data_IF_441733093697
#
_entry.id   IF_441733093697
#
_cell.length_a   1.000
_cell.length_b   1.000
_cell.length_c   1.000
_cell.angle_alpha   90.00
_cell.angle_beta   90.00
_cell.angle_gamma   90.00
#
_symmetry.space_group_name_H-M   'P 1'
#
loop_
_entity.id
_entity.type
_entity.pdbx_description
1 polymer ?
#
# COMPACT_ATOMS: atom_id res chain seq x y z
N UNK A 1 -28.19 -30.23 3.94
CA UNK A 1 -27.52 -29.64 3.53
C UNK A 1 -25.95 -29.43 4.20
N UNK A 2 -24.75 -29.95 2.91
CA UNK A 2 -23.24 -29.89 3.69
C UNK A 2 -22.86 -28.80 3.57
N UNK A 3 -22.42 -28.36 4.72
CA UNK A 3 -21.79 -26.62 4.92
C UNK A 3 -20.55 -27.39 4.82
N UNK A 4 -19.28 -27.29 3.66
CA UNK A 4 -18.24 -27.28 3.69
C UNK A 4 -17.48 -26.05 4.85
N UNK A 5 -16.52 -26.54 6.04
CA UNK A 5 -15.56 -26.20 6.66
C UNK A 5 -15.19 -24.69 6.53
N UNK A 6 -14.92 -23.86 6.92
CA UNK A 6 -13.95 -22.80 6.16
C UNK A 6 -12.83 -22.75 6.10
N UNK A 7 -11.84 -23.98 6.81
CA UNK A 7 -10.52 -24.65 6.37
C UNK A 7 -10.35 -24.83 4.86
N UNK A 8 -11.90 -25.98 4.22
CA UNK A 8 -11.75 -26.26 3.12
C UNK A 8 -11.91 -25.75 2.02
N UNK A 9 -13.05 -24.43 2.48
CA UNK A 9 -13.04 -23.42 1.36
C UNK A 9 -11.92 -22.73 1.41
N UNK A 10 -11.24 -22.14 2.45
CA UNK A 10 -10.12 -21.43 2.43
C UNK A 10 -9.47 -21.78 1.24
N UNK A 11 -8.76 -23.28 2.10
CA UNK A 11 -7.77 -24.22 0.58
C UNK A 11 -8.14 -23.93 -0.43
N UNK A 12 -9.67 -24.54 -0.89
CA UNK A 12 -9.96 -24.19 -1.89
C UNK A 12 -9.38 -22.74 -2.57
N UNK A 13 -9.94 -21.60 -2.03
CA UNK A 13 -10.32 -20.32 -2.78
C UNK A 13 -8.29 -20.20 -2.67
N UNK A 14 -7.72 -20.89 -1.92
CA UNK A 14 -6.03 -20.06 -2.63
C UNK A 14 -5.68 -20.92 -3.62
N UNK A 15 -6.26 -22.11 -4.71
CA UNK A 15 -6.23 -21.81 -6.11
C UNK A 15 -6.82 -20.99 -7.51
N UNK A 16 -7.66 -20.35 -6.38
CA UNK A 16 -8.79 -19.21 -7.57
C UNK A 16 -7.48 -18.04 -7.70
N UNK A 17 -8.01 -17.72 -9.00
CA UNK A 17 -7.37 -16.43 -9.89
C UNK A 17 -8.37 -15.05 -9.47
N UNK A 18 -7.79 -13.82 -9.18
CA UNK A 18 -8.25 -12.85 -8.64
C UNK A 18 -9.87 -12.44 -8.95
N UNK A 19 -10.27 -12.45 -10.53
CA UNK A 19 -11.27 -12.55 -10.79
C UNK A 19 -12.61 -13.58 -10.11
N UNK A 20 -12.14 -14.83 -10.27
CA UNK A 20 -12.76 -15.92 -9.86
C UNK A 20 -13.33 -15.56 -7.96
N UNK A 21 -12.53 -15.31 -7.04
CA UNK A 21 -12.18 -14.52 -5.64
C UNK A 21 -13.20 -13.49 -6.02
N UNK A 22 -13.20 -12.86 -6.82
CA UNK A 22 -14.40 -11.82 -7.06
C UNK A 22 -15.75 -12.01 -7.04
N UNK A 23 -15.90 -13.06 -7.90
CA UNK A 23 -17.13 -13.85 -7.86
C UNK A 23 -17.52 -14.69 -6.47
N UNK A 24 -16.53 -15.11 -5.74
CA UNK A 24 -16.68 -16.13 -4.60
C UNK A 24 -17.50 -14.55 -3.60
N UNK A 25 -17.39 -13.42 -3.47
CA UNK A 25 -17.66 -12.37 -2.56
C UNK A 25 -19.07 -12.16 -3.22
N UNK A 26 -19.73 -12.45 -3.85
CA UNK A 26 -21.18 -12.62 -4.69
C UNK A 26 -22.01 -13.66 -4.42
N UNK A 27 -21.46 -14.51 -3.62
CA UNK A 27 -22.52 -16.03 -2.89
C UNK A 27 -23.02 -16.02 -1.59
N UNK A 28 -22.04 -15.61 -0.80
CA UNK A 28 -22.41 -15.29 0.79
C UNK A 28 -21.57 -14.77 1.55
N UNK A 29 -22.35 -14.76 2.54
CA UNK A 29 -21.35 -13.23 4.06
C UNK A 29 -19.96 -14.32 4.48
N UNK A 30 -20.26 -15.77 4.00
CA UNK A 30 -18.97 -16.99 4.47
C UNK A 30 -18.31 -16.85 3.37
N UNK A 31 -18.38 -16.68 2.01
CA UNK A 31 -17.63 -16.77 1.11
C UNK A 31 -16.74 -15.09 1.29
N UNK A 32 -17.69 -14.22 1.37
CA UNK A 32 -17.07 -13.16 1.13
C UNK A 32 -15.68 -12.78 2.19
N UNK A 33 -16.43 -13.28 3.76
CA UNK A 33 -15.11 -13.27 4.86
C UNK A 33 -13.86 -14.20 4.75
N UNK A 34 -13.89 -15.49 3.54
CA UNK A 34 -12.91 -16.20 3.34
C UNK A 34 -12.31 -15.68 2.22
N UNK A 35 -12.70 -15.07 0.81
CA UNK A 35 -11.96 -14.22 -0.24
C UNK A 35 -11.48 -13.14 0.07
N UNK A 36 -12.42 -11.95 0.82
CA UNK A 36 -11.69 -11.32 1.29
C UNK A 36 -10.18 -11.24 1.67
N UNK A 37 -9.44 -12.05 2.71
CA UNK A 37 -7.99 -11.49 2.90
C UNK A 37 -7.47 -12.28 2.08
N UNK A 38 -7.90 -13.05 0.88
CA UNK A 38 -6.78 -13.45 -0.09
C UNK A 38 -6.98 -13.00 -1.24
N UNK A 39 -7.96 -11.88 -1.36
CA UNK A 39 -7.87 -10.91 -2.57
C UNK A 39 -7.03 -9.59 -2.23
N UNK A 40 -7.12 -9.35 -0.48
CA UNK A 40 -5.36 -8.28 -0.17
C UNK A 40 -4.83 -8.57 0.49
N UNK A 41 -4.19 -9.87 0.35
CA UNK A 41 -2.88 -10.25 0.41
C UNK A 41 -2.05 -9.53 -0.52
N UNK A 42 -1.83 -9.35 -1.84
CA UNK A 42 -1.08 -8.77 -2.58
C UNK A 42 -2.29 -7.56 -3.51
N UNK A 43 -1.32 -6.34 -2.96
CA UNK A 43 -1.87 -5.01 -3.66
C UNK A 43 -0.87 -4.11 -4.34
N UNK A 44 -1.27 -4.24 -6.20
CA UNK A 44 -0.80 -3.02 -6.89
C UNK A 44 -1.57 -1.85 -6.01
N UNK A 45 -1.08 -0.92 -5.37
CA UNK A 45 -1.66 -0.25 -4.21
C UNK A 45 -2.59 0.93 -4.87
N UNK A 46 -2.00 1.81 -5.86
CA UNK A 46 -2.19 2.65 -6.22
C UNK A 46 -2.72 2.79 -7.94
N UNK A 47 -2.76 1.19 -8.38
CA UNK A 47 -3.58 0.97 -9.74
C UNK A 47 -4.88 1.51 -9.99
N UNK A 48 -6.22 1.35 -8.83
CA UNK A 48 -7.15 1.77 -8.99
C UNK A 48 -7.87 2.44 -7.58
N UNK A 49 -8.44 3.30 -8.47
CA UNK A 49 -9.25 4.71 -7.63
C UNK A 49 -9.76 4.45 -6.41
N UNK A 50 -10.80 2.84 -6.68
CA UNK A 50 -11.67 2.11 -5.85
C UNK A 50 -10.66 1.71 -4.24
N UNK A 51 -9.53 1.10 -5.01
CA UNK A 51 -8.60 0.91 -4.02
C UNK A 51 -7.97 2.20 -2.48
N UNK A 52 -7.57 3.34 -3.63
CA UNK A 52 -7.16 4.10 -3.16
C UNK A 52 -8.44 5.08 -2.00
N UNK A 53 -9.35 4.92 -2.34
CA UNK A 53 -10.48 5.39 -1.38
C UNK A 53 -10.80 4.77 -0.86
N UNK A 54 -10.67 3.18 -0.33
CA UNK A 54 -10.58 2.61 0.35
C UNK A 54 -9.88 2.78 1.36
N UNK A 55 -8.29 2.85 0.99
CA UNK A 55 -7.36 3.40 1.79
C UNK A 55 -7.40 4.25 2.62
N UNK A 56 -7.95 5.61 1.85
CA UNK A 56 -8.04 6.68 2.60
C UNK A 56 -8.82 6.60 3.94
N UNK A 57 -10.18 6.33 3.77
CA UNK A 57 -10.62 5.77 5.04
C UNK A 57 -10.48 4.90 6.25
N UNK A 58 -8.77 4.14 6.03
CA UNK A 58 -8.42 3.56 6.83
C UNK A 58 -7.26 4.70 7.89
N UNK A 59 -6.87 5.93 7.11
CA UNK A 59 -6.12 6.94 7.85
C UNK A 59 -6.38 7.28 8.97
N UNK A 60 -5.55 7.61 9.83
CA UNK A 60 -5.93 8.47 10.91
C UNK A 60 -5.80 9.74 11.26
N UNK A 61 -6.29 10.15 12.36
CA UNK A 61 -6.41 11.48 12.29
C UNK A 61 -5.16 12.74 12.04
N UNK A 62 -3.95 11.85 11.88
CA UNK A 62 -2.46 12.80 12.28
C UNK A 62 -2.55 12.36 10.42
N UNK A 63 -2.86 11.53 9.85
CA UNK A 63 -2.09 11.27 8.92
C UNK A 63 -3.68 11.98 7.68
N UNK A 64 -4.86 11.89 8.04
CA UNK A 64 -5.66 12.74 7.70
C UNK A 64 -5.47 14.13 7.32
N UNK A 65 -5.36 14.74 8.80
CA UNK A 65 -4.81 15.81 8.94
C UNK A 65 -3.72 16.55 7.89
N UNK A 66 -2.74 15.71 7.45
CA UNK A 66 -1.81 15.74 6.58
C UNK A 66 -2.15 16.51 5.30
N UNK A 67 -3.23 15.53 5.13
CA UNK A 67 -4.28 15.87 3.51
C UNK A 67 -5.38 16.86 3.44
N UNK A 68 -5.69 17.20 4.80
CA UNK A 68 -6.72 18.14 4.87
C UNK A 68 -6.47 19.22 4.17
N UNK A 69 -5.34 19.93 3.56
CA UNK A 69 -5.05 20.66 2.62
C UNK A 69 -5.66 20.46 1.20
N UNK A 70 -5.85 19.32 0.81
CA UNK A 70 -5.73 18.98 -0.57
C UNK A 70 -6.87 18.37 -0.93
N UNK A 71 -7.52 17.16 0.16
CA UNK A 71 -8.77 16.46 0.35
C UNK A 71 -9.76 16.36 1.06
N UNK A 72 -10.85 16.67 0.64
CA UNK A 72 -11.92 16.92 2.41
C UNK A 72 -12.08 15.34 2.09
N UNK A 73 -12.50 14.95 3.32
CA UNK A 73 -12.75 13.32 3.52
C UNK A 73 -14.41 13.12 4.01
N UNK A 74 -14.76 12.41 3.40
CA UNK A 74 -16.10 11.72 3.19
C UNK A 74 -16.21 11.21 4.97
N UNK A 75 -17.26 11.68 5.78
CA UNK A 75 -17.94 11.01 6.86
C UNK A 75 -17.09 10.03 7.34
N UNK A 76 -16.77 9.47 8.41
CA UNK A 76 -16.21 8.66 8.91
C UNK A 76 -16.30 7.28 9.20
N UNK A 77 -16.90 6.88 8.11
CA UNK A 77 -16.96 5.14 8.07
C UNK A 77 -15.92 4.32 7.71
N UNK A 78 -15.59 3.78 8.91
CA UNK A 78 -15.12 2.68 9.23
C UNK A 78 -14.67 1.64 8.11
N UNK A 79 -14.32 1.20 7.58
CA UNK A 79 -14.25 -0.07 6.35
C UNK A 79 -14.62 -1.33 7.24
N UNK A 80 -15.34 -2.26 6.28
CA UNK A 80 -15.99 -3.45 6.97
C UNK A 80 -15.08 -4.71 7.43
N UNK A 81 -14.22 -4.53 7.14
CA UNK A 81 -12.75 -5.52 7.19
C UNK A 81 -11.06 -4.32 7.86
N UNK A 82 -10.83 -5.34 8.35
CA UNK A 82 -9.05 -4.70 8.87
C UNK A 82 -8.57 -5.38 7.38
N UNK A 83 -8.65 -4.48 6.22
CA UNK A 83 -8.15 -5.22 5.12
C UNK A 83 -6.50 -4.82 5.14
N UNK A 84 -5.82 -3.83 6.17
CA UNK A 84 -4.47 -4.06 6.18
C UNK A 84 -3.55 -5.00 6.97
N UNK A 85 -4.72 -6.20 7.83
CA UNK A 85 -4.14 -6.92 8.63
C UNK A 85 -3.80 -8.51 7.42
N UNK A 86 -4.00 -8.09 6.08
CA UNK A 86 -4.63 -9.83 5.58
C UNK A 86 -3.24 -9.17 4.37
N UNK A 87 -2.53 -7.72 4.66
CA UNK A 87 -1.39 -7.65 3.32
C UNK A 87 -0.37 -8.22 3.63
N UNK A 88 0.04 -8.82 2.88
CA UNK A 88 1.57 -9.64 2.81
C UNK A 88 2.62 -8.86 1.32
N UNK A 89 2.10 -8.50 0.70
CA UNK A 89 2.68 -7.64 -0.56
C UNK A 89 2.16 -6.42 -1.19
N UNK A 90 3.06 -5.85 -1.18
CA UNK A 90 2.95 -4.43 -1.35
C UNK A 90 3.51 -4.14 -2.39
N UNK A 91 3.14 -3.54 -3.49
CA UNK A 91 3.43 -2.73 -5.15
C UNK A 91 3.11 -1.97 -5.24
N UNK A 92 4.24 -0.52 -5.30
CA UNK A 92 4.40 0.46 -5.50
C UNK A 92 4.96 1.30 -6.80
N UNK A 93 4.16 1.19 -8.08
CA UNK A 93 4.73 0.84 -9.31
C UNK A 93 3.97 1.97 -10.24
N UNK A 94 3.06 2.35 -9.67
CA UNK A 94 2.32 3.35 -10.51
C UNK A 94 1.19 4.42 -9.61
N UNK A 95 1.00 5.47 -9.94
CA UNK A 95 -0.29 6.33 -9.63
C UNK A 95 -0.77 6.66 -10.15
N UNK A 96 -1.52 5.65 -11.47
CA UNK A 96 -2.97 5.77 -12.48
C UNK A 96 -4.10 6.36 -11.33
N UNK A 97 -4.41 5.40 -10.63
CA UNK A 97 -5.50 5.27 -9.34
C UNK A 97 -5.46 6.86 -9.02
N UNK A 98 -4.21 7.08 -8.15
CA UNK A 98 -4.22 8.57 -7.45
C UNK A 98 -4.73 9.25 -8.56
N UNK A 99 -4.60 9.52 -9.66
CA UNK A 99 -4.03 10.22 -11.23
C UNK A 99 -5.96 10.10 -10.81
N UNK A 100 -6.48 9.03 -11.74
CA UNK A 100 -8.11 8.79 -12.01
C UNK A 100 -8.88 9.04 -10.57
N UNK A 101 -8.68 9.67 -9.29
CA UNK A 101 -9.01 10.24 -8.24
C UNK A 101 -9.44 11.98 -8.69
N UNK A 102 -8.65 12.36 -9.03
CA UNK A 102 -8.48 13.66 -9.66
C UNK A 102 -9.82 13.97 -10.97
N UNK A 103 -9.43 13.11 -11.92
CA UNK A 103 -10.36 13.45 -13.29
C UNK A 103 -11.84 13.92 -13.08
N UNK A 104 -12.82 13.52 -12.16
CA UNK A 104 -13.66 13.24 -11.92
C UNK A 104 -15.22 14.24 -10.54
N UNK A 105 -14.37 14.54 -9.68
CA UNK A 105 -14.31 14.55 -8.58
C UNK A 105 -14.24 16.28 -7.98
N UNK A 106 -14.07 17.47 -8.71
CA UNK A 106 -13.56 18.64 -8.73
C UNK A 106 -13.86 19.26 -7.48
N UNK A 107 -15.01 19.04 -6.30
CA UNK A 107 -15.73 19.48 -5.30
C UNK A 107 -15.35 18.65 -3.94
N UNK A 108 -14.30 17.48 -4.08
CA UNK A 108 -13.67 16.76 -3.33
C UNK A 108 -11.98 17.15 -2.97
N UNK A 109 -11.81 18.20 -3.94
CA UNK A 109 -10.10 18.70 -4.06
C UNK A 109 -10.04 19.65 -4.25
N UNK A 110 -8.82 20.29 -3.22
CA UNK A 110 -8.70 21.73 -2.75
C UNK A 110 -7.41 22.15 -3.40
N UNK A 111 -7.55 22.23 -5.44
CA UNK A 111 -6.52 22.38 -6.35
C UNK A 111 -6.85 22.68 -7.56
N UNK A 112 -6.13 23.29 -7.97
CA UNK A 112 -6.97 24.14 -9.44
C UNK A 112 -6.14 24.14 -10.49
N UNK A 113 -4.66 23.68 -10.27
CA UNK A 113 -3.85 23.23 -11.16
C UNK A 113 -3.47 21.95 -11.35
N UNK A 114 -2.08 21.32 -12.58
CA UNK A 114 -2.11 19.94 -12.42
C UNK A 114 -0.38 20.17 -11.43
N UNK A 115 -0.05 20.83 -11.05
CA UNK A 115 1.22 21.33 -10.73
C UNK A 115 0.66 20.42 -8.88
N UNK A 116 0.00 21.25 -8.45
CA UNK A 116 -0.57 20.83 -7.23
C UNK A 116 -1.62 19.45 -7.38
N UNK A 117 -1.77 19.24 -8.29
CA UNK A 117 -2.62 17.74 -8.53
C UNK A 117 -0.96 16.68 -8.21
N UNK A 118 0.40 16.80 -8.83
CA UNK A 118 1.00 16.22 -8.33
C UNK A 118 1.47 16.48 -7.27
N UNK A 119 1.69 17.27 -6.69
CA UNK A 119 2.19 17.83 -5.16
C UNK A 119 1.01 16.50 -4.34
N UNK A 120 -0.34 16.99 -4.70
CA UNK A 120 -0.91 16.19 -4.10
C UNK A 120 -1.15 14.43 -4.34
N UNK A 121 -0.71 14.36 -5.11
CA UNK A 121 -0.74 12.77 -5.35
C UNK A 121 1.10 11.96 -5.18
N UNK A 122 1.69 12.64 -4.40
CA UNK A 122 3.24 12.51 -4.00
C UNK A 122 2.62 12.29 -2.30
N UNK A 123 2.03 13.17 -2.01
CA UNK A 123 1.48 13.16 -0.89
C UNK A 123 0.79 12.52 -0.39
N UNK A 124 -0.17 11.68 -0.97
CA UNK A 124 -1.46 10.71 -0.55
C UNK A 124 -0.58 9.45 -0.70
N UNK A 125 0.07 9.38 -2.12
CA UNK A 125 1.41 8.19 -1.93
C UNK A 125 1.74 8.09 -0.83
N UNK A 126 2.61 8.78 -0.23
CA UNK A 126 3.38 8.78 1.08
C UNK A 126 2.63 8.85 2.02
N UNK A 127 1.79 9.04 2.15
CA UNK A 127 0.33 8.97 3.28
C UNK A 127 -0.20 7.33 3.48
N UNK A 128 -0.56 7.40 2.50
CA UNK A 128 -0.82 6.05 2.22
C UNK A 128 0.43 4.58 2.40
N UNK A 129 1.40 4.96 1.91
CA UNK A 129 2.26 3.92 2.09
C UNK A 129 2.62 3.91 3.59
N UNK A 130 3.16 5.24 4.74
CA UNK A 130 3.24 5.08 5.75
C UNK A 130 2.19 4.55 6.85
N UNK A 131 0.88 4.46 5.76
CA UNK A 131 -0.37 4.05 6.71
C UNK A 131 -0.11 2.50 6.57
N UNK A 132 0.42 1.89 5.94
CA UNK A 132 0.40 0.51 5.43
C UNK A 132 1.86 -0.10 5.92
N UNK A 133 2.47 0.55 6.05
CA UNK A 133 3.78 0.44 7.09
C UNK A 133 3.45 0.32 8.59
N UNK A 134 2.68 1.22 9.08
CA UNK A 134 2.10 1.35 10.47
C UNK A 134 1.05 -0.09 10.87
N UNK A 135 0.27 -0.71 9.88
CA UNK A 135 -1.12 -1.08 10.34
C UNK A 135 -0.82 -2.64 9.76
N UNK A 136 -0.26 -2.87 8.67
CA UNK A 136 0.19 -4.31 8.23
C UNK A 136 1.04 -5.35 9.11
N UNK A 137 0.97 -6.25 9.62
CA UNK A 137 1.29 -6.48 10.42
C UNK A 137 2.43 -8.15 9.97
N UNK A 138 1.73 -8.43 8.88
CA UNK A 138 1.76 -9.76 7.98
C UNK A 138 3.20 -9.18 6.60
N UNK A 139 3.14 -7.72 6.26
CA UNK A 139 3.62 -7.48 5.41
C UNK A 139 5.49 -8.03 5.27
N UNK A 140 5.31 -8.85 4.06
CA UNK A 140 6.41 -9.61 3.91
C UNK A 140 7.49 -8.80 3.17
N UNK A 141 6.64 -8.64 1.81
CA UNK A 141 7.11 -7.66 0.41
C UNK A 141 6.65 -6.73 0.06
N UNK A 142 7.83 -5.77 0.17
CA UNK A 142 7.47 -3.91 -0.29
C UNK A 142 8.13 -3.97 -1.58
N UNK A 143 7.68 -3.04 -2.93
CA UNK A 143 8.06 -2.82 -3.67
C UNK A 143 7.82 -1.32 -4.15
N UNK A 144 8.85 -0.75 -4.25
CA UNK A 144 8.33 1.03 -4.15
C UNK A 144 9.70 1.58 -5.58
N UNK A 145 8.92 1.83 -6.65
CA UNK A 145 9.24 2.49 -7.60
C UNK A 145 9.02 4.02 -7.53
N UNK A 146 9.10 4.87 -6.78
CA UNK A 146 9.13 5.96 -6.42
C UNK A 146 10.24 7.21 -5.56
N UNK A 147 10.18 8.08 -6.17
CA UNK A 147 11.21 9.72 -5.44
C UNK A 147 10.86 9.29 -3.84
N UNK A 148 9.52 8.79 -3.25
CA UNK A 148 9.24 9.10 -1.49
C UNK A 148 9.90 8.21 -0.54
N UNK A 149 11.15 7.24 -1.63
CA UNK A 149 11.34 6.23 -0.16
C UNK A 149 12.14 6.96 0.58
N UNK A 150 13.38 8.00 0.07
CA UNK A 150 13.96 8.56 1.14
C UNK A 150 13.77 8.92 2.63
N UNK A 151 12.04 9.55 2.37
CA UNK A 151 11.34 9.91 3.62
C UNK A 151 10.83 8.31 4.22
N UNK A 152 11.31 7.31 3.89
CA UNK A 152 10.36 5.82 4.44
C UNK A 152 11.20 5.48 4.85
N UNK A 153 12.70 5.75 4.97
CA UNK A 153 13.19 4.10 4.96
C UNK A 153 13.41 3.64 6.40
N UNK A 154 13.49 4.35 7.58
CA UNK A 154 13.78 4.60 8.52
C UNK A 154 12.53 3.72 9.01
N UNK A 155 10.76 4.35 8.71
CA UNK A 155 9.96 3.24 8.79
C UNK A 155 9.94 1.95 8.41
N UNK A 156 10.53 2.11 6.71
CA UNK A 156 10.66 0.55 6.22
C UNK A 156 11.48 -0.54 7.33
N UNK A 157 12.35 0.30 7.57
CA UNK A 157 13.39 -1.00 8.95
C UNK A 157 13.24 -0.97 10.13
N UNK A 158 12.66 -0.21 10.65
CA UNK A 158 11.75 -0.50 11.62
C UNK A 158 10.46 -1.66 11.39
N UNK A 159 10.04 -1.90 10.19
CA UNK A 159 9.44 -3.35 10.24
C UNK A 159 10.04 -4.68 10.32
N UNK A 160 10.14 -4.95 11.60
CA UNK A 160 10.56 -6.63 11.78
C UNK A 160 9.81 -7.57 10.85
N UNK A 161 8.96 -7.40 10.12
CA UNK A 161 7.73 -8.80 9.17
C UNK A 161 8.71 -8.46 7.64
N UNK A 162 9.33 -7.18 7.65
CA UNK A 162 9.82 -7.72 5.90
C UNK A 162 10.97 -8.54 6.01
N UNK A 163 10.76 -9.05 4.59
CA UNK A 163 11.65 -10.39 4.29
C UNK A 163 12.00 -10.24 3.02
N UNK A 164 11.60 -9.00 2.24
CA UNK A 164 11.68 -8.99 0.50
C UNK A 164 11.60 -7.01 0.46
N UNK A 165 12.68 -6.44 -0.19
CA UNK A 165 12.34 -4.98 -0.59
C UNK A 165 13.06 -4.83 -1.92
N UNK A 166 12.27 -4.35 -2.56
CA UNK A 166 12.74 -3.87 -4.14
C UNK A 166 12.29 -2.60 -3.77
N UNK A 167 13.55 -1.46 -4.00
CA UNK A 167 13.63 -0.15 -3.97
C UNK A 167 14.39 0.04 -5.47
N UNK A 168 14.62 -0.12 -6.59
CA UNK A 168 15.05 -0.39 -7.74
C UNK A 168 14.72 1.04 -8.25
N UNK A 169 15.59 1.96 -8.88
CA UNK A 169 15.63 3.34 -9.79
C UNK A 169 14.38 4.40 -9.20
N UNK A 170 14.82 4.08 -7.96
CA UNK A 170 14.57 5.60 -6.88
C UNK A 170 15.44 6.69 -6.75
N UNK A 171 16.58 6.50 -7.22
CA UNK A 171 17.63 7.43 -7.01
C UNK A 171 17.86 8.19 -5.83
N UNK A 172 18.00 7.15 -5.00
CA UNK A 172 18.80 6.61 -3.31
C UNK A 172 19.65 8.10 -3.36
N UNK A 173 20.51 7.93 -4.13
CA UNK A 173 21.69 8.90 -4.13
C UNK A 173 22.68 8.54 -2.81
N UNK A 174 23.70 9.23 -2.75
CA UNK A 174 25.00 9.01 -1.65
C UNK A 174 23.64 9.06 -0.36
N UNK A 175 23.24 10.46 -0.18
CA UNK A 175 22.11 10.37 1.29
C UNK A 175 21.80 8.96 1.26
N UNK A 176 20.75 8.31 0.63
CA UNK A 176 19.63 7.42 0.90
C UNK A 176 20.73 6.25 0.83
N UNK A 177 21.53 6.41 0.16
CA UNK A 177 22.73 4.71 0.43
C UNK A 177 23.01 4.80 1.85
N UNK A 178 23.95 5.96 2.43
CA UNK A 178 24.29 6.35 3.91
C UNK A 178 23.19 5.81 4.62
N UNK A 179 21.71 6.61 4.81
CA UNK A 179 20.71 5.99 5.38
C UNK A 179 20.42 4.51 5.18
N UNK A 180 20.31 4.09 3.47
CA UNK A 180 20.30 2.64 3.79
C UNK A 180 21.33 1.41 4.68
N UNK A 181 22.50 2.10 4.45
CA UNK A 181 23.66 1.32 5.45
C UNK A 181 23.22 1.33 6.93
N UNK A 182 22.81 2.43 7.42
CA UNK A 182 22.85 2.52 9.09
C UNK A 182 21.78 1.33 9.52
N UNK A 183 20.64 1.51 8.13
CA UNK A 183 19.32 0.64 8.98
C UNK A 183 19.37 -0.64 8.49
N UNK A 184 20.25 -0.89 7.54
CA UNK A 184 20.42 -2.61 7.03
C UNK A 184 21.33 -3.11 8.42
N UNK A 185 22.38 -1.99 8.80
CA UNK A 185 22.91 -2.80 9.99
C UNK A 185 22.07 -3.27 11.58
N UNK A 186 20.87 -2.81 11.80
CA UNK A 186 20.26 -2.89 12.41
C UNK A 186 18.67 -3.80 12.22
N UNK A 187 18.97 -4.09 10.57
CA UNK A 187 18.05 -5.01 10.36
C UNK A 187 17.82 -6.40 10.27
N UNK A 188 17.00 -7.12 10.71
CA UNK A 188 17.81 -8.58 11.18
C UNK A 188 16.69 -9.75 10.73
N UNK A 189 15.80 -8.80 9.85
CA UNK A 189 14.59 -9.44 8.99
C UNK A 189 14.23 -9.85 7.80
N UNK A 190 14.93 -8.80 6.77
CA UNK A 190 15.58 -8.74 5.79
C UNK A 190 16.36 -10.00 5.14
N UNK A 191 15.62 -10.61 3.89
CA UNK A 191 16.77 -11.60 3.40
C UNK A 191 16.83 -11.10 1.79
N UNK A 192 16.09 -10.39 1.27
CA UNK A 192 15.97 -10.73 -0.19
C UNK A 192 16.04 -8.95 -0.15
N UNK A 193 17.11 -8.16 -0.75
CA UNK A 193 16.91 -6.64 -1.24
C UNK A 193 17.61 -5.97 -2.59
N UNK A 194 16.42 -5.41 -3.49
CA UNK A 194 17.39 -4.88 -4.99
C UNK A 194 16.89 -3.73 -4.69
N UNK A 195 18.03 -2.96 -4.99
CA UNK A 195 18.58 -1.27 -4.56
C UNK A 195 19.27 -1.47 -6.03
N UNK A 196 18.98 -1.97 -7.05
CA UNK A 196 19.75 -1.60 -8.21
C UNK A 196 19.05 -0.32 -9.15
N UNK A 197 20.27 0.39 -9.75
CA UNK A 197 19.48 2.03 -10.44
C UNK A 197 19.58 3.11 -9.86
N UNK A 198 19.66 2.91 -8.61
CA UNK A 198 19.59 4.12 -7.42
C UNK A 198 20.98 5.24 -7.34
N UNK A 199 21.61 5.46 -8.09
CA UNK A 199 22.98 6.30 -8.61
C UNK A 199 23.57 6.28 -7.05
N UNK A 200 23.85 5.29 -5.90
CA UNK A 200 24.93 4.32 -5.07
C UNK A 200 26.36 5.30 -5.35
N UNK A 201 26.84 6.40 -6.02
CA UNK A 201 28.15 6.50 -6.15
C UNK A 201 28.73 6.77 -4.99
N UNK A 202 29.96 6.18 -4.73
CA UNK A 202 31.09 6.54 -3.68
C UNK A 202 31.87 8.15 -4.46
N UNK A 203 31.55 8.91 -3.37
CA UNK A 203 32.59 9.87 -3.69
C UNK A 203 34.05 9.91 -3.47
#
# INVERSE_FOLDING_TARGET
MIILPNECLFETFTYLKNWDLFSCLLVNRQWCRIAIPLLWRELSLFRSKKLVRTCLLILNTEEQSSLKTFITFPNNQKPLFDYTAYTMVIKIDSDNGIMRLFENNSHNFNFSNYHAQLIAAKLIRYTLTKMFLRTSKKLKDLSIHCEIVNSLLSRIFDKCTLTSLTLSHNGLGTEGGNVLAEVLHKNTTLTHLYIWGNKLDSQ
#
